data_IF_874059634803
#
_entry.id   IF_874059634803
#
_cell.length_a   1.000
_cell.length_b   1.000
_cell.length_c   1.000
_cell.angle_alpha   90.00
_cell.angle_beta   90.00
_cell.angle_gamma   90.00
#
_symmetry.space_group_name_H-M   'P 1'
#
loop_
_entity.id
_entity.type
_entity.pdbx_description
1 polymer ?
#
# COMPACT_ATOMS: atom_id res chain seq x y z
N UNK A 1 8.53 -5.36 6.95
CA UNK A 1 7.22 -4.80 7.34
C UNK A 1 7.49 -3.74 6.18
N UNK A 2 5.79 -2.99 5.94
CA UNK A 2 6.62 -1.90 4.86
C UNK A 2 5.19 -0.88 4.94
N UNK A 3 5.14 -0.14 5.13
CA UNK A 3 3.67 0.75 4.94
C UNK A 3 3.22 1.18 3.41
N UNK A 4 2.03 0.84 3.51
CA UNK A 4 1.21 1.24 2.18
C UNK A 4 -0.18 2.42 2.09
N UNK A 5 0.16 3.63 1.40
CA UNK A 5 -1.39 4.10 1.21
C UNK A 5 -2.67 3.57 1.07
N UNK A 6 -3.49 2.98 1.55
CA UNK A 6 -4.41 2.20 1.33
C UNK A 6 -5.41 2.69 0.31
N UNK A 7 -5.66 4.28 0.49
CA UNK A 7 -6.17 5.47 -0.76
C UNK A 7 -5.80 4.48 -2.08
N UNK A 8 -5.13 3.71 -2.74
CA UNK A 8 -4.40 3.89 -3.60
C UNK A 8 -5.24 2.14 -4.44
N UNK A 9 -5.86 1.56 -3.42
CA UNK A 9 -6.45 0.41 -3.24
C UNK A 9 -5.35 -0.88 -3.33
N UNK A 10 -5.85 -2.26 -3.73
CA UNK A 10 -5.83 -3.34 -3.76
C UNK A 10 -4.89 -3.55 -5.53
N UNK A 11 -5.10 -2.96 -6.10
CA UNK A 11 -5.14 -3.65 -7.48
C UNK A 11 -3.81 -2.41 -8.49
N UNK A 12 -3.73 -1.16 -7.69
CA UNK A 12 -2.86 -0.48 -8.52
C UNK A 12 -1.35 -0.65 -8.41
N UNK A 13 -0.25 -0.54 -8.44
CA UNK A 13 0.87 -0.92 -8.87
C UNK A 13 1.55 0.73 -8.90
N UNK A 14 1.31 1.44 -8.28
CA UNK A 14 1.80 3.07 -8.01
C UNK A 14 2.18 3.59 -6.97
N UNK A 15 3.38 4.44 -6.77
CA UNK A 15 3.66 5.76 -5.73
C UNK A 15 4.04 6.66 -6.30
N UNK A 16 4.21 7.86 -5.18
CA UNK A 16 4.67 9.07 -5.58
C UNK A 16 6.28 9.16 -6.34
N UNK A 17 6.44 10.17 -6.63
CA UNK A 17 7.71 10.70 -7.40
C UNK A 17 8.59 10.84 -6.30
N UNK A 18 9.89 10.54 -5.91
CA UNK A 18 10.67 10.77 -4.69
C UNK A 18 10.90 11.94 -5.05
N UNK A 19 11.15 12.69 -3.88
CA UNK A 19 11.57 14.07 -3.19
C UNK A 19 12.00 14.41 -1.68
N UNK A 20 13.00 14.90 -2.08
CA UNK A 20 13.69 15.56 -0.26
C UNK A 20 12.72 16.48 0.29
N UNK A 21 12.26 16.92 -0.24
CA UNK A 21 11.23 18.33 0.37
C UNK A 21 9.89 17.77 0.21
N UNK A 22 9.45 16.45 0.28
CA UNK A 22 8.13 16.14 0.21
C UNK A 22 7.34 16.30 1.56
N UNK A 23 6.39 16.82 1.46
CA UNK A 23 5.08 16.82 2.81
C UNK A 23 3.86 16.71 1.97
N UNK A 24 3.02 15.90 2.74
CA UNK A 24 2.36 15.40 2.51
C UNK A 24 1.21 16.04 2.10
N UNK A 25 0.84 17.12 3.63
CA UNK A 25 0.20 18.33 4.20
C UNK A 25 0.10 19.03 3.30
N UNK A 26 1.69 19.33 2.15
CA UNK A 26 1.37 20.87 1.46
C UNK A 26 1.33 20.20 0.17
N UNK A 27 0.90 18.86 -0.49
CA UNK A 27 1.36 18.01 -1.49
C UNK A 27 -0.33 18.40 -2.29
N UNK A 28 -1.27 17.77 -1.14
CA UNK A 28 -2.78 17.72 -1.62
C UNK A 28 -3.86 18.50 -0.19
N UNK A 29 -4.28 19.44 -0.18
CA UNK A 29 -5.43 19.52 0.65
C UNK A 29 -5.86 18.44 1.55
N UNK A 30 -5.99 17.40 0.71
CA UNK A 30 -6.78 16.16 1.34
C UNK A 30 -5.53 15.25 2.50
N UNK A 31 -4.30 15.23 2.03
CA UNK A 31 -3.19 14.45 2.76
C UNK A 31 -3.38 13.07 2.33
N UNK A 32 -4.02 12.73 1.54
CA UNK A 32 -3.97 11.27 0.72
C UNK A 32 -3.05 11.28 -0.31
N UNK A 33 -2.35 11.87 -1.01
CA UNK A 33 -1.37 11.76 -1.73
C UNK A 33 -0.07 11.86 -1.17
N UNK A 34 0.61 10.67 -1.03
CA UNK A 34 2.09 9.94 0.08
C UNK A 34 2.14 8.73 -0.59
N UNK A 35 3.30 7.99 -0.51
CA UNK A 35 3.62 6.84 -0.27
C UNK A 35 3.60 6.09 -1.63
N UNK A 36 2.87 4.75 -1.49
CA UNK A 36 2.99 4.00 -2.24
C UNK A 36 1.65 2.82 -1.86
N UNK A 37 1.37 2.57 -2.72
CA UNK A 37 0.50 1.23 -2.88
C UNK A 37 0.59 -0.18 -2.34
N UNK A 38 -0.04 -1.06 -1.73
CA UNK A 38 0.20 -2.62 -1.58
C UNK A 38 0.80 -3.19 -2.79
N UNK A 39 0.07 -3.09 -4.29
CA UNK A 39 0.70 -4.23 -5.18
C UNK A 39 2.21 -3.39 -5.61
N UNK A 40 2.55 -2.21 -5.41
CA UNK A 40 3.83 -1.76 -5.81
C UNK A 40 4.47 -2.21 -4.81
N UNK A 41 4.39 -2.56 -3.64
CA UNK A 41 5.23 -3.19 -2.60
C UNK A 41 5.36 -4.57 -3.16
N UNK A 42 4.28 -5.52 -3.43
CA UNK A 42 3.82 -6.89 -4.14
C UNK A 42 5.36 -7.16 -5.02
N UNK A 43 4.98 -6.22 -5.80
CA UNK A 43 5.98 -5.94 -7.31
C UNK A 43 7.50 -6.16 -6.51
N UNK A 44 7.77 -4.75 -6.06
CA UNK A 44 8.76 -4.21 -5.99
C UNK A 44 9.71 -6.09 -4.84
N UNK A 45 9.18 -6.35 -3.99
CA UNK A 45 9.89 -7.19 -2.73
C UNK A 45 9.65 -8.77 -3.22
N UNK A 46 8.89 -9.14 -4.69
CA UNK A 46 8.67 -9.98 -5.44
C UNK A 46 10.40 -10.65 -6.04
N UNK A 47 10.46 -9.29 -6.72
CA UNK A 47 12.27 -9.62 -7.50
C UNK A 47 12.99 -9.93 -6.71
N UNK A 48 13.45 -9.45 -5.09
CA UNK A 48 14.08 -9.92 -4.19
C UNK A 48 13.90 -11.40 -3.20
N UNK A 49 12.86 -12.20 -3.62
CA UNK A 49 12.01 -13.36 -3.64
C UNK A 49 11.43 -13.14 -1.82
N UNK A 50 10.79 -11.84 -1.56
CA UNK A 50 10.05 -11.87 -0.99
C UNK A 50 8.26 -12.40 -1.01
N UNK A 51 7.58 -13.08 -0.26
CA UNK A 51 6.10 -13.10 -0.16
C UNK A 51 5.65 -12.52 0.19
N UNK A 52 4.07 -11.80 -0.26
CA UNK A 52 3.15 -10.97 0.43
C UNK A 52 2.47 -12.33 1.52
N UNK A 53 2.30 -11.73 3.38
CA UNK A 53 1.45 -12.21 3.72
C UNK A 53 0.06 -11.83 4.23
N UNK A 54 0.06 -10.72 4.85
CA UNK A 54 -0.94 -9.95 5.01
C UNK A 54 -0.76 -8.52 5.33
N UNK A 55 -2.46 -8.02 5.59
CA UNK A 55 -1.51 -6.34 5.83
C UNK A 55 -2.51 -6.41 7.42
N UNK A 56 -2.14 -5.42 8.20
CA UNK A 56 -2.79 -5.32 9.62
C UNK A 56 -4.65 -4.78 9.84
N UNK A 57 -5.39 -5.00 10.25
CA UNK A 57 -6.62 -4.39 10.60
C UNK A 57 -6.66 -2.82 10.56
N UNK A 58 -5.26 -2.16 10.39
CA UNK A 58 -5.49 -0.47 10.80
C UNK A 58 -5.51 -0.58 9.07
N UNK A 59 -4.97 -1.01 7.96
CA UNK A 59 -5.14 -0.28 6.93
C UNK A 59 -3.49 0.23 6.23
N UNK A 60 -2.35 -0.10 7.31
CA UNK A 60 -1.18 0.40 7.35
C UNK A 60 -0.23 -0.25 7.00
N UNK A 61 0.19 -1.49 7.56
CA UNK A 61 1.36 -2.00 7.58
C UNK A 61 1.02 -3.68 6.19
N UNK A 62 1.90 -3.81 5.55
CA UNK A 62 1.57 -4.57 5.03
C UNK A 62 2.92 -5.57 5.30
N UNK A 63 2.93 -7.49 5.50
CA UNK A 63 3.82 -8.17 5.88
C UNK A 63 4.01 -8.92 4.87
N UNK A 64 5.52 -9.16 4.91
CA UNK A 64 6.47 -10.21 4.39
C UNK A 64 7.39 -10.80 4.89
N UNK A 65 7.55 -11.83 3.78
CA UNK A 65 8.57 -13.30 4.54
C UNK A 65 9.43 -13.15 3.74
N UNK A 66 10.81 -13.92 3.62
CA UNK A 66 11.87 -13.94 3.04
C UNK A 66 11.96 -15.56 2.44
N UNK A 67 11.44 -16.04 1.05
CA UNK A 67 10.66 -17.60 1.02
C UNK A 67 12.11 -18.39 1.01
N UNK A 68 12.77 -18.45 0.96
CA UNK A 68 14.27 -19.28 1.88
C UNK A 68 14.29 -19.27 2.79
N UNK A 69 12.96 -18.90 3.23
CA UNK A 69 13.53 -19.16 5.20
C UNK A 69 12.39 -20.13 6.00
N UNK A 70 11.90 -20.19 5.13
CA UNK A 70 10.13 -20.98 5.61
C UNK A 70 9.87 -22.08 4.47
N UNK A 71 9.62 -23.37 4.79
CA UNK A 71 9.04 -24.36 4.16
C UNK A 71 7.79 -23.75 3.58
N UNK A 72 7.41 -24.35 2.18
CA UNK A 72 6.88 -23.83 1.30
C UNK A 72 5.38 -24.10 2.05
N UNK A 73 4.90 -25.56 2.67
CA UNK A 73 4.26 -25.65 3.11
C UNK A 73 3.45 -24.92 4.30
N UNK A 74 4.11 -24.69 5.25
CA UNK A 74 4.15 -23.07 6.20
C UNK A 74 3.33 -22.58 5.77
N UNK A 75 3.68 -21.44 4.42
CA UNK A 75 4.01 -20.13 4.02
C UNK A 75 2.30 -20.67 2.85
N UNK A 76 2.08 -21.85 2.70
CA UNK A 76 0.98 -22.37 1.82
C UNK A 76 -0.12 -21.86 3.13
N UNK A 77 -0.13 -22.30 4.34
CA UNK A 77 -1.46 -22.22 5.44
C UNK A 77 -1.29 -20.90 5.90
N UNK A 78 -0.69 -19.91 5.56
CA UNK A 78 -0.62 -18.64 5.94
C UNK A 78 -2.09 -17.78 5.18
N UNK A 79 -3.06 -17.56 5.63
CA UNK A 79 -4.31 -17.11 5.62
C UNK A 79 -4.67 -15.28 6.23
N UNK A 80 -4.37 -14.90 5.42
CA UNK A 80 -3.84 -13.37 5.55
C UNK A 80 -5.28 -12.12 5.38
N UNK A 81 -5.29 -11.35 5.30
CA UNK A 81 -6.11 -10.15 4.61
C UNK A 81 -4.61 -9.92 3.54
N UNK A 82 -5.44 -9.73 2.36
CA UNK A 82 -4.75 -9.35 1.12
C UNK A 82 -4.65 -7.62 1.06
N UNK A 83 -5.98 -7.11 1.59
CA UNK A 83 -5.97 -5.75 1.58
C UNK A 83 -6.82 -5.12 2.79
N UNK A 84 -6.42 -3.91 3.47
CA UNK A 84 -7.38 -3.36 4.43
C UNK A 84 -7.70 -1.61 3.77
N UNK A 85 -8.75 -1.17 4.30
CA UNK A 85 -8.48 0.10 4.29
C UNK A 85 -8.43 0.85 5.46
N UNK A 86 -7.32 2.16 5.72
CA UNK A 86 -7.16 2.62 6.67
C UNK A 86 -8.19 3.19 7.41
N UNK A 87 -8.16 2.40 8.55
CA UNK A 87 -9.23 3.38 9.37
C UNK A 87 -9.56 4.42 10.15
N UNK A 88 -8.68 5.28 10.37
CA UNK A 88 -8.47 6.78 10.25
C UNK A 88 -9.02 7.42 9.07
N UNK A 89 -8.52 7.29 8.17
CA UNK A 89 -9.09 7.67 6.05
C UNK A 89 -10.28 7.23 6.31
N UNK A 90 -10.67 6.10 6.35
CA UNK A 90 -12.17 5.94 6.38
C UNK A 90 -12.86 6.24 7.37
N UNK A 91 -12.45 6.86 8.29
CA UNK A 91 -13.59 7.95 9.82
C UNK A 91 -13.58 9.22 9.37
N UNK A 92 -12.52 9.58 8.87
CA UNK A 92 -12.40 11.01 8.13
C UNK A 92 -12.58 11.55 7.47
N UNK A 93 -12.66 10.49 6.01
CA UNK A 93 -13.27 11.05 5.32
C UNK A 93 -14.99 10.49 4.62
N UNK A 94 -15.33 9.40 5.60
CA UNK A 94 -16.90 8.48 5.50
C UNK A 94 -16.96 8.22 3.82
N UNK A 95 -15.85 7.67 3.29
CA UNK A 95 -16.28 7.21 1.51
C UNK A 95 -14.90 6.29 1.31
N UNK A 96 -15.21 5.20 0.78
CA UNK A 96 -14.31 4.30 0.47
C UNK A 96 -13.22 4.39 -0.49
N UNK A 97 -12.35 3.43 -0.52
CA UNK A 97 -11.15 4.22 -1.00
C UNK A 97 -10.80 4.41 -2.57
N UNK A 98 -12.12 4.00 -3.57
CA UNK A 98 -12.13 4.43 -4.81
C UNK A 98 -12.31 5.93 -4.61
N UNK A 99 -13.37 6.34 -3.86
CA UNK A 99 -13.72 7.90 -3.90
C UNK A 99 -12.77 8.65 -3.08
N UNK A 100 -12.24 8.01 -2.66
CA UNK A 100 -10.79 9.04 -1.95
C UNK A 100 -10.00 8.90 -3.03
N UNK A 101 -9.55 8.26 -3.76
CA UNK A 101 -8.96 8.39 -5.01
C UNK A 101 -9.20 9.26 -5.81
N UNK A 102 -9.99 9.70 -6.26
CA UNK A 102 -10.37 10.05 -7.11
C UNK A 102 -10.23 11.86 -6.72
N UNK A 103 -10.13 11.73 -5.68
CA UNK A 103 -9.55 12.99 -4.93
C UNK A 103 -8.41 13.18 -5.71
N UNK A 104 -7.62 12.90 -5.72
CA UNK A 104 -6.10 13.19 -5.82
C UNK A 104 -5.56 12.17 -7.20
N UNK A 105 -6.59 11.76 -8.21
CA UNK A 105 -6.50 11.02 -9.50
C UNK A 105 -5.84 11.66 -9.79
N UNK A 106 -5.60 13.04 -10.14
CA UNK A 106 -4.84 13.67 -11.28
C UNK A 106 -3.53 14.06 -10.86
N UNK A 107 -3.17 13.38 -9.34
CA UNK A 107 -1.95 14.19 -9.06
C UNK A 107 -0.60 13.22 -10.23
N UNK A 108 0.90 13.37 -9.79
CA UNK A 108 1.89 13.02 -10.82
C UNK A 108 2.00 11.32 -9.92
N UNK A 109 1.70 10.36 -10.67
CA UNK A 109 2.18 8.74 -9.66
C UNK A 109 3.12 8.09 -11.11
N UNK A 110 4.00 7.48 -10.07
CA UNK A 110 5.07 6.87 -10.65
C UNK A 110 4.67 4.87 -10.82
N UNK A 111 4.62 4.36 -12.18
CA UNK A 111 4.09 3.15 -12.00
C UNK A 111 5.28 2.03 -11.74
N UNK A 112 5.35 1.09 -10.78
CA UNK A 112 5.86 0.04 -10.19
C UNK A 112 5.84 -1.00 -10.71
N UNK A 113 6.54 -2.18 -11.82
CA UNK A 113 6.70 -3.06 -12.30
C UNK A 113 7.05 -4.24 -11.90
#
# INVERSE_FOLDING_TARGET
>A
MAEYNSTYGADKSITIKYRDDFSYSLAHPTMLYYGVSIEAWKRLLSKYGYKFITCDSRGVNAFFVKMDRFEQSFLDNIKGLEYQENFYELRKFRMPHQERFKLIENMEFVQIG
#
